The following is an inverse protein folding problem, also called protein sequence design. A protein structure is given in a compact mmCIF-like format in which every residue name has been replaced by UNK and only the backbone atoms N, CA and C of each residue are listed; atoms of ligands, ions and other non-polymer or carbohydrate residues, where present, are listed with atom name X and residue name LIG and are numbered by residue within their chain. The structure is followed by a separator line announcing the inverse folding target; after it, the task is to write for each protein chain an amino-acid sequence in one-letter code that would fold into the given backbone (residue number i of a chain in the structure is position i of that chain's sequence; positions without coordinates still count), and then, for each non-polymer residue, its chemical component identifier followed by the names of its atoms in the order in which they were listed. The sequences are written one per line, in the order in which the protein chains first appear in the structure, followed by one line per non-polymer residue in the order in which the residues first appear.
data_IF_310138989010
#
_entry.id   IF_310138989010
#
_cell.length_a   1.000
_cell.length_b   1.000
_cell.length_c   1.000
_cell.angle_alpha   90.00
_cell.angle_beta   90.00
_cell.angle_gamma   90.00
#
_symmetry.space_group_name_H-M   'P 1'
#
loop_
_entity.id
_entity.type
_entity.pdbx_description
1 polymer ?
#
# COMPACT_ATOMS: atom_id res chain seq x y z
N UNK A 1 -20.84 11.70 -0.33
CA UNK A 1 -19.21 11.99 0.29
C UNK A 1 -19.36 11.18 1.47
N UNK A 2 -17.32 10.41 1.29
CA UNK A 2 -17.25 9.07 2.22
C UNK A 2 -17.12 10.19 3.27
N UNK A 3 -17.66 9.10 4.19
CA UNK A 3 -17.92 9.89 5.97
C UNK A 3 -17.57 8.88 6.29
N UNK A 4 -16.59 8.15 6.54
CA UNK A 4 -15.62 7.12 7.48
C UNK A 4 -13.89 7.26 6.80
N UNK A 5 -13.77 7.70 8.24
CA UNK A 5 -12.11 8.56 7.85
C UNK A 5 -10.84 6.53 7.76
N UNK A 6 -11.72 5.72 7.96
CA UNK A 6 -11.10 4.63 7.59
C UNK A 6 -11.47 3.63 6.06
N UNK A 7 -12.64 4.27 5.51
CA UNK A 7 -12.81 3.95 4.46
C UNK A 7 -11.98 4.79 3.58
N UNK A 8 -11.54 6.09 3.61
CA UNK A 8 -10.49 7.10 2.50
C UNK A 8 -8.83 6.43 2.93
N UNK A 9 -8.95 5.66 4.12
CA UNK A 9 -7.61 4.91 4.11
C UNK A 9 -7.18 3.62 3.42
N UNK A 10 -8.38 2.89 3.25
CA UNK A 10 -8.84 1.75 2.10
C UNK A 10 -7.99 2.02 0.94
N UNK A 11 -9.22 3.09 0.56
CA UNK A 11 -8.59 3.90 -1.08
C UNK A 11 -7.45 4.09 -1.48
N UNK A 12 -6.38 5.00 -0.25
CA UNK A 12 -5.29 5.29 -0.37
C UNK A 12 -4.85 3.94 -0.58
N UNK A 13 -5.04 3.12 0.33
CA UNK A 13 -3.83 1.64 0.45
C UNK A 13 -4.26 0.86 -1.02
N UNK A 14 -5.41 1.11 -1.41
CA UNK A 14 -5.32 0.22 -2.67
C UNK A 14 -4.68 0.93 -3.60
N UNK A 15 -4.84 2.58 -3.44
CA UNK A 15 -4.15 3.33 -4.51
C UNK A 15 -2.55 3.16 -5.02
N UNK A 16 -2.12 3.06 -3.82
CA UNK A 16 -0.92 3.01 -3.22
C UNK A 16 -0.33 1.71 -3.91
N UNK A 17 -1.02 0.50 -3.33
CA UNK A 17 -0.43 -0.83 -3.27
C UNK A 17 -0.30 -1.19 -5.43
N UNK A 18 -1.49 -0.27 -6.19
CA UNK A 18 -1.36 -0.51 -7.47
C UNK A 18 -0.27 0.35 -8.50
N UNK A 19 0.04 2.02 -7.56
CA UNK A 19 1.17 2.42 -7.73
C UNK A 19 2.95 1.33 -7.57
N UNK A 20 2.97 0.77 -6.51
CA UNK A 20 3.67 -0.28 -6.54
C UNK A 20 3.72 -1.11 -6.88
N UNK A 21 2.87 -1.82 -7.47
CA UNK A 21 3.27 -3.15 -8.97
C UNK A 21 3.56 -2.48 -9.97
N UNK A 22 3.12 -1.41 -10.41
CA UNK A 22 3.27 -0.72 -11.57
C UNK A 22 4.71 -0.53 -11.60
N UNK A 23 5.47 0.04 -10.75
CA UNK A 23 7.10 0.29 -9.98
C UNK A 23 7.89 -0.76 -10.46
N UNK A 24 7.07 -1.53 -9.55
CA UNK A 24 7.60 -3.46 -9.54
C UNK A 24 8.30 -3.64 -11.09
N UNK A 25 6.76 -3.62 -11.68
CA UNK A 25 6.72 -3.92 -13.20
C UNK A 25 7.39 -3.01 -13.95
N UNK A 26 7.69 -1.96 -13.93
CA UNK A 26 8.52 -0.88 -14.46
C UNK A 26 10.27 -1.05 -14.41
N UNK A 27 10.33 -1.41 -13.37
CA UNK A 27 11.80 -1.90 -13.15
C UNK A 27 12.01 -3.44 -13.69
N UNK A 28 11.26 -4.41 -14.01
CA UNK A 28 11.78 -5.73 -14.47
C UNK A 28 11.46 -5.54 -15.90
N UNK A 29 10.38 -4.49 -16.65
CA UNK A 29 10.59 -3.75 -17.83
C UNK A 29 11.73 -3.60 -18.34
N UNK A 30 12.74 -2.67 -17.45
CA UNK A 30 13.77 -2.06 -17.99
C UNK A 30 14.73 -3.40 -17.87
N UNK A 31 14.84 -3.91 -16.91
CA UNK A 31 15.72 -5.18 -17.29
C UNK A 31 15.19 -6.01 -18.05
N UNK A 32 14.36 -6.34 -18.85
CA UNK A 32 13.93 -7.24 -19.90
C UNK A 32 14.37 -6.52 -21.21
N UNK A 33 14.34 -5.13 -21.06
CA UNK A 33 14.35 -4.79 -22.84
C UNK A 33 16.37 -4.39 -22.46
N UNK A 34 16.77 -4.57 -21.07
CA UNK A 34 18.53 -4.57 -21.32
C UNK A 34 18.76 -6.05 -21.45
N UNK A 35 18.20 -6.78 -20.96
CA UNK A 35 18.86 -8.45 -21.18
C UNK A 35 18.05 -9.26 -22.67
N UNK A 36 17.12 -8.38 -23.14
CA UNK A 36 16.52 -9.17 -24.00
C UNK A 36 15.71 -10.53 -23.88
N UNK A 37 15.40 -10.37 -22.29
CA UNK A 37 14.36 -11.39 -21.94
C UNK A 37 13.14 -11.23 -21.73
N UNK A 38 12.17 -11.65 -21.81
CA UNK A 38 11.06 -10.81 -21.53
C UNK A 38 10.75 -11.06 -20.06
N UNK A 39 10.14 -10.91 -18.96
CA UNK A 39 9.78 -11.22 -18.01
C UNK A 39 8.49 -12.45 -17.65
N UNK A 40 9.55 -13.34 -17.00
CA UNK A 40 8.55 -15.12 -17.05
C UNK A 40 7.53 -14.57 -16.38
N UNK A 41 6.76 -13.69 -15.69
CA UNK A 41 5.56 -13.90 -14.29
C UNK A 41 5.48 -11.78 -14.38
N UNK A 42 5.00 -11.23 -14.99
CA UNK A 42 4.56 -9.95 -15.19
C UNK A 42 3.34 -10.08 -14.78
N UNK A 43 3.17 -9.24 -13.60
CA UNK A 43 1.82 -8.49 -13.03
C UNK A 43 0.58 -8.13 -13.82
N UNK A 44 1.23 -7.77 -14.96
CA UNK A 44 -0.10 -7.18 -15.89
C UNK A 44 0.35 -7.31 -17.06
N UNK A 45 -0.80 -8.10 -17.39
CA UNK A 45 -1.10 -9.06 -19.21
C UNK A 45 -0.79 -7.78 -20.36
N UNK A 46 -0.62 -8.15 -21.13
CA UNK A 46 -0.45 -7.23 -22.57
C UNK A 46 -1.92 -6.58 -22.82
N UNK A 47 -2.96 -7.54 -22.36
CA UNK A 47 -4.02 -6.98 -21.95
C UNK A 47 -5.01 -5.56 -21.03
N UNK A 48 -3.73 -5.66 -19.70
CA UNK A 48 -3.89 -5.17 -18.65
C UNK A 48 -3.37 -3.59 -18.44
N UNK A 49 -2.63 -3.65 -19.68
CA UNK A 49 -1.60 -2.10 -19.91
C UNK A 49 -2.62 -1.07 -19.05
N UNK A 50 -3.57 -0.75 -19.80
CA UNK A 50 -4.47 0.51 -19.21
C UNK A 50 -4.69 0.54 -17.72
N UNK A 51 -4.43 -0.74 -16.95
CA UNK A 51 -4.43 -0.62 -15.47
C UNK A 51 -3.10 -0.18 -14.70
N UNK A 52 -2.25 0.43 -15.75
CA UNK A 52 -0.98 0.41 -15.00
C UNK A 52 -1.18 2.22 -14.40
N UNK A 53 -0.66 2.26 -13.25
CA UNK A 53 -0.69 3.47 -12.53
C UNK A 53 0.17 4.59 -13.59
N UNK A 54 1.63 4.22 -14.00
CA UNK A 54 1.90 5.11 -15.37
C UNK A 54 0.94 5.64 -16.27
N UNK A 55 0.18 4.93 -16.95
CA UNK A 55 -0.76 4.87 -17.99
C UNK A 55 -2.30 5.22 -17.68
N UNK A 56 -2.79 4.81 -16.48
CA UNK A 56 -4.01 5.62 -16.20
C UNK A 56 -4.27 7.05 -15.59
N UNK A 57 -2.62 7.59 -15.20
CA UNK A 57 -2.69 8.56 -14.29
C UNK A 57 -2.53 10.21 -15.29
N UNK A 58 -2.24 9.76 -16.31
CA UNK A 58 -2.46 10.77 -17.54
C UNK A 58 -3.39 10.85 -18.49
N UNK A 59 -4.65 10.10 -18.11
CA UNK A 59 -5.95 10.09 -18.52
C UNK A 59 -6.71 11.41 -18.52
N UNK A 60 -7.91 11.92 -19.00
CA UNK A 60 -8.84 12.34 -18.82
C UNK A 60 -9.21 12.07 -17.63
N UNK A 61 -9.82 13.05 -16.13
CA UNK A 61 -10.20 12.69 -15.28
C UNK A 61 -11.45 11.14 -15.21
N UNK A 62 -12.24 11.76 -16.19
CA UNK A 62 -13.26 10.77 -16.39
C UNK A 62 -13.13 9.21 -16.98
N UNK A 63 -11.76 9.48 -17.76
CA UNK A 63 -11.62 8.30 -17.92
C UNK A 63 -10.63 6.75 -17.20
N UNK A 64 -9.90 8.19 -16.53
CA UNK A 64 -9.56 7.26 -15.15
C UNK A 64 -10.50 6.91 -14.27
N UNK A 65 -11.48 7.88 -13.95
CA UNK A 65 -12.31 7.43 -12.49
C UNK A 65 -13.00 5.98 -13.41
N UNK A 66 -13.37 5.61 -14.93
CA UNK A 66 -13.99 4.31 -15.03
C UNK A 66 -12.99 3.37 -15.10
N UNK A 67 -11.76 3.81 -15.47
CA UNK A 67 -10.68 2.67 -15.43
C UNK A 67 -10.21 2.20 -14.16
N UNK A 68 -9.98 3.10 -13.10
CA UNK A 68 -9.91 2.67 -11.67
C UNK A 68 -11.31 1.90 -11.00
N UNK A 69 -12.16 2.57 -10.88
CA UNK A 69 -13.28 1.79 -10.92
C UNK A 69 -13.77 0.39 -11.17
N UNK A 70 -13.69 0.03 -12.14
CA UNK A 70 -14.23 -0.92 -13.43
C UNK A 70 -13.37 -1.92 -14.06
N UNK A 71 -12.04 -1.49 -13.56
CA UNK A 71 -10.57 -2.06 -14.38
C UNK A 71 -9.63 -2.45 -12.77
N UNK A 72 -8.94 -1.17 -12.31
CA UNK A 72 -8.33 -1.42 -11.30
C UNK A 72 -8.47 -2.38 -9.87
N UNK A 73 -9.76 -1.46 -9.45
CA UNK A 73 -10.38 -2.23 -8.51
C UNK A 73 -10.87 -3.70 -8.18
N UNK A 74 -11.32 -4.04 -9.55
CA UNK A 74 -11.47 -5.77 -9.99
C UNK A 74 -10.39 -6.54 -10.17
N UNK A 75 -9.11 -5.79 -10.83
CA UNK A 75 -8.05 -6.47 -10.40
C UNK A 75 -7.62 -6.61 -9.37
N UNK A 76 -7.53 -5.57 -8.31
CA UNK A 76 -6.84 -5.81 -7.15
C UNK A 76 -7.83 -7.44 -6.13
N UNK A 77 -8.55 -7.40 -6.04
CA UNK A 77 -9.56 -8.41 -5.98
C UNK A 77 -9.33 -9.63 -6.26
N UNK A 78 -8.83 -9.85 -7.60
CA UNK A 78 -8.51 -11.27 -7.94
C UNK A 78 -7.33 -11.83 -8.06
N UNK A 79 -5.86 -10.65 -7.51
CA UNK A 79 -5.11 -10.83 -7.21
C UNK A 79 -4.84 -11.35 -5.80
N UNK A 80 -5.71 -11.24 -4.55
CA UNK A 80 -5.88 -11.37 -3.42
C UNK A 80 -6.40 -12.93 -3.47
N UNK A 81 -5.76 -14.19 -4.38
CA UNK A 81 -6.45 -15.38 -4.45
C UNK A 81 -5.71 -16.28 -3.75
N UNK A 82 -4.63 -16.51 -3.37
CA UNK A 82 -3.66 -17.22 -2.30
C UNK A 82 -3.45 -16.96 -0.66
N UNK A 83 -3.15 -17.81 -0.14
CA UNK A 83 -3.37 -17.62 1.38
C UNK A 83 -2.23 -17.13 2.37
N UNK A 84 -2.51 -15.28 1.59
CA UNK A 84 -1.55 -14.63 2.42
C UNK A 84 -2.32 -13.44 3.69
N UNK A 85 -2.16 -13.03 4.47
CA UNK A 85 -2.95 -11.68 5.10
C UNK A 85 -3.82 -10.75 4.23
N UNK A 86 -3.04 -10.25 3.12
CA UNK A 86 -2.90 -9.27 2.35
C UNK A 86 -4.45 -9.64 1.33
N UNK A 87 -4.46 -10.98 1.24
CA UNK A 87 -5.64 -11.27 0.25
C UNK A 87 -6.90 -11.46 0.82
N UNK A 88 -7.17 -11.49 2.22
CA UNK A 88 -8.48 -11.36 3.03
C UNK A 88 -8.56 -9.58 2.93
N UNK A 89 -7.89 -9.07 2.76
CA UNK A 89 -7.89 -7.46 2.63
C UNK A 89 -8.16 -6.67 1.38
N UNK A 90 -8.19 -7.72 0.13
CA UNK A 90 -8.18 -7.65 -0.87
C UNK A 90 -9.59 -7.77 -1.74
N UNK A 91 -10.14 -8.72 -0.95
CA UNK A 91 -11.23 -9.38 -1.84
C UNK A 91 -12.67 -8.31 -1.93
N UNK A 92 -12.64 -7.95 -0.45
CA UNK A 92 -13.50 -6.84 0.01
C UNK A 92 -13.22 -5.40 -0.72
N UNK A 93 -12.29 -5.14 -1.83
CA UNK A 93 -11.92 -4.06 -2.03
C UNK A 93 -12.76 -2.91 -2.94
N UNK A 94 -13.29 -2.20 -2.08
CA UNK A 94 -14.75 -0.96 -2.94
C UNK A 94 -14.27 0.36 -3.30
N UNK A 95 -14.74 0.66 -4.18
CA UNK A 95 -14.25 2.40 -5.01
C UNK A 95 -15.34 2.75 -4.71
N UNK A 96 -14.90 3.79 -3.42
CA UNK A 96 -15.79 4.77 -2.85
C UNK A 96 -15.58 6.19 -2.76
N UNK A 97 -14.39 6.47 -3.60
CA UNK A 97 -13.96 7.96 -3.84
C UNK A 97 -15.38 8.68 -4.92
N UNK A 98 -15.45 9.91 -4.57
CA UNK A 98 -16.86 10.53 -4.99
C UNK A 98 -16.12 10.78 -6.15
N UNK A 99 -16.06 10.92 -7.25
CA UNK A 99 -16.27 11.15 -8.85
C UNK A 99 -14.61 11.96 -8.89
N UNK A 100 -14.46 11.69 -10.32
CA UNK A 100 -13.59 11.89 -11.13
C UNK A 100 -12.19 13.20 -10.71
N UNK A 101 -12.76 14.01 -10.49
CA UNK A 101 -12.01 15.77 -10.23
C UNK A 101 -10.99 15.10 -8.95
N UNK A 102 -11.54 14.50 -7.93
CA UNK A 102 -11.25 13.79 -6.85
C UNK A 102 -10.33 13.20 -6.43
N UNK A 103 -10.69 12.07 -7.48
CA UNK A 103 -9.67 10.66 -7.64
C UNK A 103 -8.22 11.27 -8.54
N UNK A 104 -8.25 12.32 -9.19
CA UNK A 104 -7.53 13.06 -10.09
C UNK A 104 -6.19 13.94 -9.04
N UNK A 105 -6.72 14.57 -8.02
CA UNK A 105 -6.16 14.91 -7.28
C UNK A 105 -5.23 14.11 -6.40
N UNK A 106 -6.20 13.20 -5.53
CA UNK A 106 -5.76 11.86 -5.46
C UNK A 106 -4.21 11.30 -5.79
N UNK A 107 -4.59 10.87 -6.92
CA UNK A 107 -3.69 10.30 -8.03
C UNK A 107 -2.46 11.03 -8.37
N UNK A 108 -2.40 12.65 -8.09
CA UNK A 108 -1.24 13.57 -8.45
C UNK A 108 -0.79 13.35 -7.08
N UNK A 109 -2.07 14.09 -6.20
CA UNK A 109 -0.71 13.87 -4.49
C UNK A 109 -0.12 12.47 -4.24
N UNK A 110 -0.99 11.70 -4.33
CA UNK A 110 0.44 10.01 -4.35
C UNK A 110 1.39 9.91 -5.14
N UNK A 111 1.24 10.40 -6.64
CA UNK A 111 2.42 10.10 -7.96
C UNK A 111 3.59 10.83 -6.86
N UNK A 112 3.70 12.09 -6.26
CA UNK A 112 4.76 12.18 -5.86
C UNK A 112 5.57 11.64 -4.59
N UNK A 113 4.96 10.70 -4.01
CA UNK A 113 5.51 9.82 -3.26
C UNK A 113 6.03 9.19 -4.04
N UNK A 114 7.70 8.99 -3.43
CA UNK A 114 8.62 8.41 -3.60
C UNK A 114 8.51 6.87 -2.85
N UNK A 115 9.00 5.49 -3.70
CA UNK A 115 8.62 4.24 -3.31
C UNK A 115 10.08 3.13 -3.15
N UNK A 116 11.04 4.49 -3.25
CA UNK A 116 12.33 3.67 -3.46
C UNK A 116 12.72 3.22 -2.30
N UNK A 117 12.96 3.77 -1.00
CA UNK A 117 13.55 3.38 0.12
C UNK A 117 12.87 2.34 0.95
N UNK A 118 13.07 1.56 1.54
CA UNK A 118 12.39 0.80 2.34
C UNK A 118 11.77 1.11 3.19
N UNK A 119 12.44 2.34 4.08
CA UNK A 119 12.12 2.53 5.12
C UNK A 119 10.99 3.63 5.03
N UNK A 120 11.17 4.30 3.85
CA UNK A 120 9.75 5.56 3.65
C UNK A 120 8.50 4.95 3.14
N UNK A 121 8.62 3.60 2.75
CA UNK A 121 7.36 2.68 2.97
C UNK A 121 6.81 2.35 4.18
N UNK A 122 7.33 1.99 5.23
CA UNK A 122 7.22 2.06 6.54
C UNK A 122 6.32 3.07 7.47
N UNK A 123 7.66 4.19 7.25
CA UNK A 123 6.97 5.00 7.36
C UNK A 123 5.72 6.03 7.19
N UNK A 124 5.61 6.21 5.84
CA UNK A 124 4.54 6.39 5.47
C UNK A 124 3.07 5.56 6.04
N UNK A 125 3.28 4.18 5.92
CA UNK A 125 2.12 3.66 5.97
C UNK A 125 1.88 3.59 7.67
N UNK A 126 2.93 3.58 8.42
CA UNK A 126 2.76 3.55 9.83
C UNK A 126 2.60 4.94 10.38
N UNK A 127 2.81 6.23 9.32
CA UNK A 127 2.42 7.96 9.86
C UNK A 127 0.60 7.48 9.60
N UNK A 128 0.55 6.69 8.36
CA UNK A 128 -0.76 6.94 7.85
C UNK A 128 -1.44 6.48 8.86
N UNK A 129 -1.36 4.78 9.37
CA UNK A 129 -1.96 4.39 10.97
C UNK A 129 -2.08 4.96 12.05
N UNK A 130 -0.69 5.68 12.37
CA UNK A 130 -0.37 6.30 13.51
C UNK A 130 -1.25 7.58 13.42
N UNK A 131 -1.87 8.40 12.58
CA UNK A 131 -2.78 9.45 12.71
C UNK A 131 -4.36 8.87 12.48
N UNK A 132 -4.24 7.75 12.04
CA UNK A 132 -6.00 7.45 12.74
C UNK A 132 -6.01 6.79 14.24
N UNK A 133 -4.50 5.90 15.12
CA UNK A 133 -4.81 6.21 16.46
C UNK A 133 -5.06 7.16 16.75
N UNK A 134 -4.14 8.67 16.56
CA UNK A 134 -4.74 9.96 17.44
C UNK A 134 -6.45 10.42 16.62
N UNK A 135 -6.92 9.91 16.23
CA UNK A 135 -8.06 10.54 15.40
C UNK A 135 -9.28 9.19 15.72
N UNK A 136 -9.26 8.48 16.51
CA UNK A 136 -10.21 8.05 17.22
C UNK A 136 -9.80 7.28 18.82
N UNK A 137 -10.36 7.42 19.90
CA UNK A 137 -10.76 6.31 21.35
C UNK A 137 -9.62 5.15 21.05
N UNK A 138 -8.49 5.04 20.86
CA UNK A 138 -8.31 3.12 20.22
C UNK A 138 -6.28 3.60 20.28
N UNK A 139 -6.20 4.55 21.16
CA UNK A 139 -4.10 4.89 21.65
C UNK A 139 -4.12 3.48 22.81
N UNK A 140 -4.70 2.70 22.67
CA UNK A 140 -5.00 1.51 23.83
C UNK A 140 -3.89 0.46 23.56
N UNK A 141 -3.34 0.18 21.67
CA UNK A 141 -2.65 -1.05 21.36
C UNK A 141 -1.32 -0.73 20.86
N UNK A 142 -0.44 0.22 21.09
CA UNK A 142 0.43 0.41 20.75
C UNK A 142 1.22 1.89 21.09
N UNK A 143 2.70 1.03 21.27
CA UNK A 143 4.07 1.72 21.65
C UNK A 143 4.52 2.40 20.60
N UNK A 144 4.58 4.41 20.69
CA UNK A 144 5.66 4.71 19.96
C UNK A 144 6.94 4.12 19.55
N UNK A 145 7.40 4.45 17.98
CA UNK A 145 8.59 3.42 17.39
C UNK A 145 9.69 3.95 18.73
N UNK A 146 9.94 5.16 18.89
CA UNK A 146 10.73 5.73 19.13
C UNK A 146 10.94 5.19 20.84
N UNK A 147 9.83 5.07 21.37
CA UNK A 147 10.34 3.97 22.75
C UNK A 147 10.57 2.97 22.60
N UNK A 148 10.05 1.82 21.63
CA UNK A 148 10.51 0.88 21.26
C UNK A 148 11.98 0.67 21.10
N UNK A 149 12.56 1.72 20.16
CA UNK A 149 13.97 1.34 19.61
C UNK A 149 14.63 2.18 21.14
N UNK A 150 14.17 2.77 21.87
CA UNK A 150 14.81 3.29 22.69
C UNK A 150 14.94 1.84 24.03
N UNK A 151 14.09 1.44 24.01
CA UNK A 151 13.77 0.22 25.13
C UNK A 151 14.75 -0.95 24.69
N UNK A 152 14.76 -1.03 23.00
CA UNK A 152 15.62 -2.61 22.60
C UNK A 152 16.83 -2.02 22.87
N UNK A 153 17.42 -0.63 22.40
CA UNK A 153 18.68 0.00 22.42
C UNK A 153 19.12 -0.08 24.02
N UNK A 154 18.43 0.07 24.66
CA UNK A 154 18.62 -0.56 26.65
C UNK A 154 18.90 -1.89 26.98
N UNK A 155 17.70 -2.61 26.40
CA UNK A 155 17.69 -3.91 26.78
C UNK A 155 18.69 -4.72 26.55
N UNK A 156 19.41 -4.09 24.64
CA UNK A 156 20.52 -4.67 24.11
C UNK A 156 20.28 -6.80 24.14
N UNK A 157 19.03 -6.98 23.74
CA UNK A 157 19.07 -8.42 23.54
C UNK A 157 19.71 -9.09 22.10
N UNK A 158 20.05 -10.13 22.86
CA UNK A 158 21.18 -11.11 22.26
C UNK A 158 20.39 -12.62 21.42
N UNK A 159 21.17 -12.98 20.55
CA UNK A 159 20.44 -13.62 19.79
C UNK A 159 19.79 -15.58 20.22
N UNK A 160 20.31 -15.60 21.47
CA UNK A 160 20.46 -16.62 22.68
C UNK A 160 19.26 -15.83 23.85
N UNK A 161 18.61 -15.13 23.66
CA UNK A 161 17.86 -14.40 24.61
C UNK A 161 16.24 -14.89 24.32
N UNK A 162 15.21 -15.21 25.22
CA UNK A 162 14.01 -15.45 24.32
C UNK A 162 13.35 -14.03 24.79
N UNK A 163 12.60 -13.40 23.70
CA UNK A 163 11.94 -12.57 23.70
C UNK A 163 10.35 -12.67 23.85
N UNK A 164 8.92 -12.01 25.72
CA UNK A 164 7.90 -12.14 25.01
C UNK A 164 7.60 -10.91 25.78
N UNK A 165 6.52 -10.83 24.93
CA UNK A 165 5.56 -9.65 24.98
C UNK A 165 4.54 -10.42 24.62
N UNK A 166 3.81 -10.31 26.80
CA UNK A 166 2.48 -10.69 26.57
C UNK A 166 0.99 -9.69 26.26
N UNK A 167 1.56 -8.94 25.40
CA UNK A 167 0.01 -7.63 25.07
C UNK A 167 0.98 -6.82 24.00
N UNK A 168 1.27 -7.57 23.03
CA UNK A 168 2.34 -7.65 21.60
C UNK A 168 2.06 -6.23 20.98
N UNK A 169 0.35 -6.09 21.00
CA UNK A 169 -0.52 -5.33 19.71
C UNK A 169 -0.36 -5.95 18.25
N UNK A 170 0.66 -5.21 17.62
CA UNK A 170 1.13 -5.19 16.15
C UNK A 170 2.44 -5.85 16.51
N UNK A 171 3.12 -6.37 17.91
CA UNK A 171 4.19 -6.68 18.02
C UNK A 171 5.27 -5.97 17.24
N UNK A 172 5.33 -4.91 17.85
CA UNK A 172 6.18 -3.45 17.48
C UNK A 172 7.75 -4.10 18.22
N UNK A 173 7.67 -4.66 19.33
CA UNK A 173 8.86 -5.07 19.93
C UNK A 173 9.69 -6.30 19.24
N UNK A 174 8.91 -7.54 18.47
CA UNK A 174 9.35 -8.18 18.30
C UNK A 174 9.59 -8.36 16.58
N UNK A 175 9.33 -7.04 16.18
CA UNK A 175 10.00 -6.62 14.81
C UNK A 175 11.57 -5.65 14.83
#
# INVERSE_FOLDING_TARGET
GISNPLEVMEQITYLLFIKRLDEIQTRKDRKATATGKPDPDPFFSDDQQDLRWQNFKVKDPEIMYGLVADGVFPYLRRMGGDESTYSHHMKDARFTIPGPNLLAKVVDLLDDISMDSSDTKGDIYEYLLAKIATAGQNGQFRTPRHIIDLMVEMTQPGPRDEICDPACGTAGFLV
#
